data_IF_373332948427
#
_entry.id   IF_373332948427
#
_cell.length_a   1.000
_cell.length_b   1.000
_cell.length_c   1.000
_cell.angle_alpha   90.00
_cell.angle_beta   90.00
_cell.angle_gamma   90.00
#
_symmetry.space_group_name_H-M   'P 1'
#
loop_
_entity.id
_entity.type
_entity.pdbx_description
1 polymer ?
#
# COMPACT_ATOMS: atom_id res chain seq x y z
N UNK A 1 24.38 -19.81 -16.78
CA UNK A 1 25.14 -19.19 -16.71
C UNK A 1 25.06 -18.37 -15.48
N UNK A 2 25.96 -18.65 -14.66
CA UNK A 2 25.72 -18.57 -12.95
C UNK A 2 25.73 -17.05 -12.45
N UNK A 3 25.92 -16.12 -13.65
CA UNK A 3 26.26 -14.52 -13.50
C UNK A 3 24.61 -13.87 -13.31
N UNK A 4 24.05 -14.32 -14.57
CA UNK A 4 22.82 -14.09 -15.01
C UNK A 4 22.09 -14.74 -13.74
N UNK A 5 21.99 -15.46 -12.93
CA UNK A 5 20.67 -16.20 -12.09
C UNK A 5 21.35 -15.38 -10.60
N UNK A 6 22.27 -15.13 -10.41
CA UNK A 6 22.77 -13.98 -9.14
C UNK A 6 22.15 -13.14 -9.34
N UNK A 7 22.45 -12.33 -10.71
CA UNK A 7 21.66 -10.95 -10.52
C UNK A 7 20.19 -11.04 -10.69
N UNK A 8 19.52 -11.88 -10.94
CA UNK A 8 17.93 -12.03 -10.98
C UNK A 8 17.66 -12.40 -9.48
N UNK A 9 18.57 -13.30 -8.94
CA UNK A 9 18.17 -13.49 -7.28
C UNK A 9 18.69 -12.07 -6.41
N UNK A 10 19.60 -11.20 -6.74
CA UNK A 10 20.08 -9.71 -6.30
C UNK A 10 18.56 -9.03 -5.87
N UNK A 11 18.28 -9.10 -7.30
CA UNK A 11 17.16 -8.03 -7.67
C UNK A 11 15.32 -8.40 -6.79
N UNK A 12 15.29 -9.99 -7.39
CA UNK A 12 14.29 -10.19 -6.04
C UNK A 12 14.41 -10.06 -4.98
N UNK A 13 15.72 -10.62 -4.18
CA UNK A 13 15.92 -10.15 -2.69
C UNK A 13 15.72 -9.01 -2.52
N UNK A 14 15.78 -7.91 -3.28
CA UNK A 14 15.83 -6.33 -3.22
C UNK A 14 14.49 -6.33 -2.96
N UNK A 15 13.66 -5.87 -3.63
CA UNK A 15 12.52 -6.05 -4.02
C UNK A 15 11.79 -6.43 -2.56
N UNK A 16 12.45 -7.84 -2.19
CA UNK A 16 11.07 -8.52 -1.10
C UNK A 16 11.77 -7.99 0.36
N UNK A 17 13.20 -7.07 0.22
CA UNK A 17 13.26 -6.57 1.95
C UNK A 17 12.89 -4.94 1.39
N UNK A 18 12.34 -4.99 0.70
CA UNK A 18 11.61 -3.15 0.56
C UNK A 18 10.37 -3.27 1.19
N UNK A 19 9.63 -3.05 2.21
CA UNK A 19 8.47 -3.29 2.91
C UNK A 19 7.47 -2.47 2.36
N UNK A 20 7.98 -1.13 1.22
CA UNK A 20 6.71 -0.30 0.55
C UNK A 20 6.37 -1.05 -0.83
N UNK A 21 6.90 -2.04 -1.12
CA UNK A 21 6.85 -2.69 -2.32
C UNK A 21 6.37 -4.14 -1.98
N UNK A 22 4.56 -4.33 -2.17
CA UNK A 22 4.21 -5.66 -2.14
C UNK A 22 4.03 -6.04 -3.49
N UNK A 23 4.62 -7.48 -3.30
CA UNK A 23 4.14 -8.74 -4.07
C UNK A 23 2.93 -9.62 -3.94
N UNK A 24 2.01 -9.31 -4.95
CA UNK A 24 0.93 -10.45 -4.57
C UNK A 24 1.27 -11.62 -4.87
N UNK A 25 0.85 -12.51 -4.03
CA UNK A 25 0.50 -14.38 -4.33
C UNK A 25 -0.14 -14.72 -5.22
N UNK A 26 -0.81 -13.76 -5.95
CA UNK A 26 -1.74 -13.94 -7.40
C UNK A 26 -2.47 -12.90 -8.07
N UNK A 27 -2.09 -12.81 -9.28
CA UNK A 27 -2.64 -11.58 -10.25
C UNK A 27 -3.70 -10.98 -9.61
N UNK A 28 -3.99 -9.84 -9.22
CA UNK A 28 -4.97 -8.86 -8.96
C UNK A 28 -5.88 -8.23 -10.54
N UNK A 29 -6.91 -8.46 -10.86
CA UNK A 29 -7.52 -7.75 -11.96
C UNK A 29 -8.39 -6.44 -11.15
N UNK A 30 -7.96 -5.29 -11.72
CA UNK A 30 -8.96 -4.10 -11.44
C UNK A 30 -8.89 -3.37 -12.41
N UNK A 31 -10.19 -2.86 -12.88
CA UNK A 31 -10.40 -2.05 -14.18
C UNK A 31 -9.75 -2.40 -15.45
N UNK A 32 -9.87 -3.79 -15.33
CA UNK A 32 -9.20 -4.30 -16.97
C UNK A 32 -7.75 -4.83 -16.70
N UNK A 33 -7.19 -4.16 -16.43
CA UNK A 33 -5.47 -4.23 -15.70
C UNK A 33 -4.98 -5.37 -14.61
N UNK A 34 -4.42 -6.20 -15.21
CA UNK A 34 -3.49 -6.84 -13.92
C UNK A 34 -2.34 -6.24 -13.37
N UNK A 35 -2.60 -6.85 -11.87
CA UNK A 35 -1.41 -5.97 -11.16
C UNK A 35 -1.06 -7.43 -10.43
N UNK A 36 0.97 -7.54 -10.61
CA UNK A 36 1.18 -8.53 -10.04
C UNK A 36 2.15 -7.79 -8.83
N UNK A 37 2.24 -6.40 -8.45
CA UNK A 37 2.41 -5.92 -7.02
C UNK A 37 2.12 -4.30 -7.32
N UNK A 38 2.55 -3.75 -6.08
CA UNK A 38 1.74 -2.31 -5.75
C UNK A 38 2.93 -1.70 -4.93
N UNK A 39 3.41 -0.48 -5.02
CA UNK A 39 3.74 0.48 -4.87
C UNK A 39 3.84 1.58 -4.11
N UNK A 40 3.83 1.42 -2.60
CA UNK A 40 3.80 2.30 -2.04
C UNK A 40 4.73 3.21 -1.33
N UNK A 41 5.77 3.45 -2.16
CA UNK A 41 6.96 4.33 -2.08
C UNK A 41 6.82 5.61 -2.17
N UNK A 42 5.06 5.78 -2.51
CA UNK A 42 4.84 7.47 -2.24
C UNK A 42 4.70 8.55 -1.16
N UNK A 43 4.24 6.62 -0.34
CA UNK A 43 4.21 7.19 1.33
C UNK A 43 5.28 8.40 1.64
N UNK A 44 6.52 8.20 1.70
CA UNK A 44 7.26 8.80 1.60
C UNK A 44 7.57 9.97 1.39
N UNK A 45 7.03 10.87 0.30
CA UNK A 45 6.55 11.97 0.17
C UNK A 45 5.19 12.42 0.30
N UNK A 46 4.42 12.01 0.97
CA UNK A 46 3.49 12.38 1.68
C UNK A 46 3.93 13.58 2.87
N UNK A 47 3.10 14.47 2.97
CA UNK A 47 3.16 15.83 3.39
C UNK A 47 2.24 15.95 4.41
N UNK A 48 2.35 16.66 5.65
CA UNK A 48 1.47 17.27 6.79
C UNK A 48 -0.20 17.29 6.36
N UNK A 49 0.14 18.07 5.28
CA UNK A 49 -1.23 18.43 4.61
C UNK A 49 -2.02 17.23 4.11
N UNK A 50 -1.22 16.19 3.39
CA UNK A 50 -1.90 15.00 3.38
C UNK A 50 -2.18 14.35 4.17
N UNK A 51 -1.78 14.32 5.12
CA UNK A 51 -2.76 13.54 6.57
C UNK A 51 -3.74 14.33 7.39
N UNK A 52 -3.74 15.59 6.81
CA UNK A 52 -5.02 16.48 7.52
C UNK A 52 -6.19 16.32 6.70
N UNK A 53 -5.47 16.28 5.33
CA UNK A 53 -6.64 15.99 3.72
C UNK A 53 -7.51 14.96 4.43
N UNK A 54 -6.58 13.41 4.58
CA UNK A 54 -7.21 12.18 4.76
C UNK A 54 -7.98 12.09 5.68
N UNK A 55 -7.45 12.70 6.67
CA UNK A 55 -8.38 12.64 8.32
C UNK A 55 -9.67 13.38 8.20
N UNK A 56 -9.34 14.01 7.81
CA UNK A 56 -10.45 15.26 7.33
C UNK A 56 -11.86 14.29 6.42
N UNK A 57 -11.69 13.61 5.48
CA UNK A 57 -12.11 13.10 4.51
C UNK A 57 -12.67 11.96 5.47
N UNK A 58 -11.92 10.92 5.95
CA UNK A 58 -12.10 9.80 7.08
C UNK A 58 -13.44 10.17 8.12
N UNK A 59 -13.83 11.92 8.43
CA UNK A 59 -14.07 12.02 9.21
C UNK A 59 -15.85 12.49 8.87
N UNK A 60 -15.31 12.61 7.86
CA UNK A 60 -16.94 12.99 7.07
C UNK A 60 -17.78 11.97 6.17
N UNK A 61 -16.70 10.70 6.46
CA UNK A 61 -17.98 9.53 6.33
C UNK A 61 -18.14 8.44 7.09
N UNK A 62 -17.98 9.48 8.01
CA UNK A 62 -18.38 8.81 9.33
C UNK A 62 -17.28 7.88 10.27
N UNK A 63 -16.40 7.43 10.01
CA UNK A 63 -15.30 6.88 10.63
C UNK A 63 -14.82 7.61 11.93
N UNK A 64 -14.72 7.14 13.05
CA UNK A 64 -14.34 7.38 14.22
C UNK A 64 -13.13 6.39 14.86
N UNK A 65 -12.28 7.25 14.92
CA UNK A 65 -11.40 6.71 15.84
C UNK A 65 -10.17 7.55 16.13
N UNK A 66 -9.60 7.37 17.48
CA UNK A 66 -8.20 8.62 17.74
C UNK A 66 -7.13 8.03 16.80
N UNK A 67 -6.89 7.04 16.05
CA UNK A 67 -5.71 6.86 15.19
C UNK A 67 -6.15 6.20 13.48
N UNK A 68 -6.54 7.25 13.00
CA UNK A 68 -7.13 6.83 11.48
C UNK A 68 -6.34 6.07 10.72
N UNK A 69 -5.07 6.41 10.65
CA UNK A 69 -4.36 5.53 10.25
C UNK A 69 -4.41 3.87 10.22
N UNK A 70 -4.84 3.31 11.56
CA UNK A 70 -5.18 2.12 11.95
C UNK A 70 -6.05 1.54 11.81
N UNK A 71 -6.94 2.63 10.86
CA UNK A 71 -8.25 1.66 10.38
C UNK A 71 -8.22 1.14 9.00
N UNK A 72 -8.91 0.36 8.45
CA UNK A 72 -8.82 -0.02 7.37
C UNK A 72 -8.85 0.90 6.51
N UNK A 73 -10.30 1.69 6.41
CA UNK A 73 -10.29 2.78 5.44
C UNK A 73 -9.68 3.95 5.59
N UNK A 74 -8.75 3.87 6.94
CA UNK A 74 -7.59 5.65 6.82
C UNK A 74 -6.25 4.25 6.26
N UNK A 75 -6.06 3.50 6.23
CA UNK A 75 -4.98 2.81 5.85
C UNK A 75 -4.84 2.71 4.37
N UNK A 76 -5.46 2.75 3.72
CA UNK A 76 -6.57 2.38 2.46
C UNK A 76 -6.39 3.99 1.35
N UNK A 77 -7.13 4.68 2.10
CA UNK A 77 -6.61 5.69 1.79
C UNK A 77 -4.92 6.48 1.99
N UNK A 78 -4.09 6.40 2.71
CA UNK A 78 -2.86 6.76 2.43
C UNK A 78 -2.30 5.75 1.64
N UNK A 79 -2.43 4.65 1.31
CA UNK A 79 -1.89 3.72 0.05
C UNK A 79 -2.57 4.52 -1.06
N UNK A 80 -3.45 4.46 -1.26
CA UNK A 80 -4.39 4.96 -2.21
C UNK A 80 -3.60 5.99 -3.30
N UNK A 81 -3.07 6.97 -2.20
CA UNK A 81 -2.47 8.22 -2.46
C UNK A 81 -1.28 7.99 -2.92
N UNK A 82 -0.22 7.27 -2.22
CA UNK A 82 0.76 6.77 -2.43
C UNK A 82 1.09 5.81 -3.83
N UNK A 83 0.35 5.14 -4.46
CA UNK A 83 0.30 4.41 -4.89
C UNK A 83 -0.44 5.09 -6.19
N UNK A 84 -0.83 5.78 -6.15
CA UNK A 84 -2.11 6.54 -7.54
C UNK A 84 -2.68 6.13 -8.19
N UNK A 85 -3.60 5.20 -6.98
CA UNK A 85 -4.94 4.62 -7.62
C UNK A 85 -6.03 4.98 -6.87
N UNK A 86 -7.23 4.66 -7.41
CA UNK A 86 -8.60 4.91 -6.34
C UNK A 86 -8.37 3.48 -5.22
N UNK A 87 -9.01 4.62 -3.93
CA UNK A 87 -9.42 3.56 -2.68
C UNK A 87 -10.11 1.95 -3.26
N UNK A 88 -11.04 2.00 -3.54
CA UNK A 88 -11.32 1.04 -4.22
C UNK A 88 -10.94 -0.61 -4.72
N UNK A 89 -9.28 0.13 -5.32
CA UNK A 89 -8.25 -0.60 -5.49
C UNK A 89 -8.07 -1.60 -4.55
N UNK A 90 -7.85 -1.28 -3.16
CA UNK A 90 -7.49 -2.05 -1.81
C UNK A 90 -9.08 -2.58 -1.45
N UNK A 91 -10.26 -1.77 -1.18
CA UNK A 91 -11.38 -2.44 -1.11
C UNK A 91 -11.74 -3.59 -1.33
N UNK A 92 -11.17 -3.93 -2.46
CA UNK A 92 -11.58 -5.13 -3.59
C UNK A 92 -10.40 -6.42 -3.94
N UNK A 93 -9.27 -5.98 -2.53
CA UNK A 93 -8.52 -6.95 -2.78
C UNK A 93 -8.51 -8.02 -2.05
N UNK A 94 -8.18 -9.09 -2.52
CA UNK A 94 -8.69 -10.34 -1.40
C UNK A 94 -7.59 -9.82 -0.33
N UNK A 95 -8.35 -10.42 0.92
CA UNK A 95 -8.18 -10.02 2.35
C UNK A 95 -6.84 -10.44 2.73
N UNK A 96 -6.13 -11.27 2.52
CA UNK A 96 -4.58 -11.72 2.97
C UNK A 96 -3.70 -10.62 2.69
N UNK A 97 -4.10 -9.41 1.39
CA UNK A 97 -3.47 -8.68 0.87
C UNK A 97 -3.84 -7.44 1.42
N UNK A 98 -4.77 -7.35 1.38
CA UNK A 98 -5.40 -6.43 1.85
C UNK A 98 -5.14 -5.96 3.45
N UNK A 99 -4.65 -6.94 4.15
CA UNK A 99 -4.02 -7.02 5.63
C UNK A 99 -2.82 -6.11 5.46
N UNK A 100 -1.84 -7.01 4.47
CA UNK A 100 -0.55 -6.44 4.14
C UNK A 100 -0.28 -5.38 4.17
N UNK A 101 -1.44 -4.78 3.24
CA UNK A 101 -1.39 -3.27 2.92
C UNK A 101 -1.50 -2.31 4.09
N UNK A 102 -2.50 -2.73 4.65
CA UNK A 102 -2.93 -2.34 6.42
C UNK A 102 -1.62 -2.16 7.54
N UNK A 103 -0.96 -3.44 7.01
CA UNK A 103 0.40 -3.35 7.88
C UNK A 103 1.58 -2.91 7.37
N UNK A 104 1.50 -2.69 6.25
CA UNK A 104 2.40 -1.39 5.82
C UNK A 104 2.69 -0.20 5.94
N UNK A 105 1.40 0.38 6.09
CA UNK A 105 0.88 1.96 6.33
C UNK A 105 1.35 2.38 7.44
N UNK A 106 0.72 0.98 8.52
CA UNK A 106 0.96 1.25 10.02
C UNK A 106 2.18 1.04 10.00
N UNK A 107 2.84 0.21 9.54
CA UNK A 107 4.50 0.33 10.47
C UNK A 107 5.08 1.59 10.18
N UNK A 108 5.28 1.68 8.23
CA UNK A 108 5.37 3.76 8.00
C UNK A 108 5.22 4.90 8.53
N UNK A 109 3.76 5.10 8.97
CA UNK A 109 3.13 5.81 9.44
C UNK A 109 3.63 5.98 10.92
N UNK A 110 4.08 4.89 11.69
CA UNK A 110 4.68 4.82 13.04
C UNK A 110 5.78 4.72 13.32
N UNK A 111 6.93 4.40 12.88
CA UNK A 111 8.47 4.22 12.11
C UNK A 111 8.98 5.23 13.03
#
# INVERSE_FOLDING_TARGET
>A
MPETKNIEKQEQEQEAINPLKIVFKKPYVFEGKTYNKIDLSGLEDMTGEDLIRIEKALRMTGVKSLNFEMTPEGAFMYAAQAAGVPVEFFDLLPIAEARKIRIVVINFLWS
#
